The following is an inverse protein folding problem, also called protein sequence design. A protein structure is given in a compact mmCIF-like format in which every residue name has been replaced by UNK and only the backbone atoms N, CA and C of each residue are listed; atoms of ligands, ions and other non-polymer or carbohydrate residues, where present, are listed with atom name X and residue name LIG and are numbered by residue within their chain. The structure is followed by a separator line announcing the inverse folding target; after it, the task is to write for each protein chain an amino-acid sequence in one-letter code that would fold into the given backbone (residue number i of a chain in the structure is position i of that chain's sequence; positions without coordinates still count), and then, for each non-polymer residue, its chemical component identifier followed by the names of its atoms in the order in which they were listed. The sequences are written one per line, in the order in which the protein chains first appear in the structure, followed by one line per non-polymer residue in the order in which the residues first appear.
data_IF_103922831854
#
_entry.id   IF_103922831854
#
_cell.length_a   1.000
_cell.length_b   1.000
_cell.length_c   1.000
_cell.angle_alpha   90.00
_cell.angle_beta   90.00
_cell.angle_gamma   90.00
#
_symmetry.space_group_name_H-M   'P 1'
#
loop_
_entity.id
_entity.type
_entity.pdbx_description
1 polymer ?
#
# COMPACT_ATOMS: atom_id res chain seq x y z
N UNK A 1 26.00 33.53 15.86
CA UNK A 1 24.47 32.56 16.01
C UNK A 1 24.63 31.29 16.79
N UNK A 2 23.65 30.92 17.75
CA UNK A 2 24.03 29.93 18.92
C UNK A 2 23.06 28.97 17.97
N UNK A 3 23.69 28.09 18.02
CA UNK A 3 22.99 26.78 17.44
C UNK A 3 21.60 26.86 18.22
N UNK A 4 20.48 26.37 17.83
CA UNK A 4 19.42 25.79 18.56
C UNK A 4 19.76 24.29 18.94
N UNK A 5 19.42 24.26 20.89
CA UNK A 5 19.69 22.90 20.91
C UNK A 5 18.61 21.86 20.88
N UNK A 6 17.89 21.83 20.02
CA UNK A 6 16.99 20.64 19.21
C UNK A 6 17.20 20.39 18.35
N UNK A 7 18.22 21.26 17.36
CA UNK A 7 18.41 20.92 16.12
C UNK A 7 19.46 19.66 16.17
N UNK A 8 18.97 18.55 15.77
CA UNK A 8 20.50 17.72 15.22
C UNK A 8 20.24 17.29 14.10
N UNK A 9 21.68 17.52 13.60
CA UNK A 9 22.30 17.20 11.62
C UNK A 9 21.26 15.76 11.80
N UNK A 10 20.68 15.64 10.44
CA UNK A 10 20.30 14.03 10.17
C UNK A 10 21.23 13.37 9.71
N UNK A 11 21.44 12.07 9.43
CA UNK A 11 22.65 11.21 9.31
C UNK A 11 22.57 11.77 7.66
N UNK A 12 23.98 11.70 7.11
CA UNK A 12 23.75 11.71 6.06
C UNK A 12 23.51 10.58 5.17
N UNK A 13 22.62 10.70 4.20
CA UNK A 13 22.61 9.70 3.07
C UNK A 13 23.64 9.31 2.33
N UNK A 14 23.92 7.89 2.02
CA UNK A 14 25.08 7.41 1.28
C UNK A 14 23.88 6.34 0.07
N UNK A 15 24.47 6.37 -0.98
CA UNK A 15 23.97 5.52 -2.30
C UNK A 15 24.39 3.88 -1.43
N UNK A 16 23.62 3.50 -2.32
CA UNK A 16 23.87 2.00 -1.76
C UNK A 16 23.43 1.17 -3.57
N UNK A 17 24.63 0.92 -3.62
CA UNK A 17 24.55 -0.25 -5.16
C UNK A 17 23.77 -1.24 -5.11
N UNK A 18 22.78 -1.27 -6.27
CA UNK A 18 21.46 -1.88 -6.38
C UNK A 18 22.03 -3.04 -8.09
N UNK A 19 21.63 -4.17 -7.64
CA UNK A 19 21.91 -4.93 -9.22
C UNK A 19 20.58 -5.65 -9.57
N UNK A 20 20.28 -5.86 -10.74
CA UNK A 20 19.50 -6.42 -10.98
C UNK A 20 19.91 -7.66 -12.42
N UNK A 21 19.34 -8.87 -12.59
CA UNK A 21 19.43 -9.58 -13.76
C UNK A 21 18.93 -9.09 -14.94
N UNK A 22 18.36 -9.14 -15.00
CA UNK A 22 17.00 -8.64 -16.25
C UNK A 22 16.38 -6.93 -16.37
N UNK A 23 16.44 -6.12 -17.30
CA UNK A 23 15.63 -5.02 -17.30
C UNK A 23 14.15 -5.60 -16.53
N UNK A 24 13.35 -6.24 -16.73
CA UNK A 24 12.20 -6.78 -16.10
C UNK A 24 12.34 -6.66 -14.61
N UNK A 25 13.59 -7.10 -13.35
CA UNK A 25 13.75 -7.33 -12.18
C UNK A 25 14.23 -5.56 -11.62
N UNK A 26 14.60 -4.88 -12.59
CA UNK A 26 13.98 -3.49 -12.06
C UNK A 26 12.48 -3.12 -11.87
N UNK A 27 12.40 -2.36 -10.79
CA UNK A 27 11.11 -2.10 -10.36
C UNK A 27 10.79 -0.50 -11.26
N UNK A 28 11.98 0.27 -11.71
CA UNK A 28 11.91 1.65 -12.73
C UNK A 28 11.15 2.22 -12.41
N UNK A 29 10.93 3.99 -12.70
CA UNK A 29 10.40 4.96 -12.10
C UNK A 29 8.97 4.90 -11.77
N UNK A 30 8.28 5.04 -10.92
CA UNK A 30 7.03 4.99 -10.25
C UNK A 30 6.59 5.93 -8.91
N UNK A 31 5.39 5.84 -9.15
CA UNK A 31 5.04 6.85 -7.74
C UNK A 31 3.56 5.75 -6.88
N UNK A 32 3.00 6.04 -5.95
CA UNK A 32 2.31 5.81 -4.91
C UNK A 32 2.07 4.04 -5.18
N UNK A 33 3.49 3.29 -5.08
CA UNK A 33 3.73 2.12 -4.63
C UNK A 33 3.85 1.96 -3.16
N UNK A 34 3.72 0.50 -3.26
CA UNK A 34 3.86 0.24 -1.48
C UNK A 34 5.39 -0.30 -1.93
N UNK A 35 6.43 -0.28 -0.61
CA UNK A 35 7.42 -0.77 0.04
C UNK A 35 7.40 -1.61 1.66
N UNK A 36 7.56 -2.36 1.45
CA UNK A 36 7.05 -3.48 2.76
C UNK A 36 8.77 -4.06 3.29
N UNK A 37 8.86 -3.87 4.44
CA UNK A 37 10.10 -4.91 4.94
C UNK A 37 9.25 -6.11 4.76
N UNK A 38 10.09 -7.11 4.77
CA UNK A 38 9.92 -8.57 5.20
C UNK A 38 11.19 -9.20 6.01
N UNK A 39 10.87 -9.84 6.82
CA UNK A 39 11.75 -10.30 7.83
C UNK A 39 12.20 -11.53 6.90
N UNK A 40 13.58 -12.06 7.43
CA UNK A 40 13.96 -13.09 6.61
C UNK A 40 13.28 -14.38 6.73
N UNK A 41 13.17 -15.61 5.98
CA UNK A 41 12.71 -17.02 5.72
C UNK A 41 14.09 -17.70 6.05
N UNK A 42 13.28 -19.08 6.88
CA UNK A 42 14.71 -20.01 6.09
C UNK A 42 15.37 -20.59 4.85
N UNK A 43 14.61 -19.78 4.01
CA UNK A 43 15.54 -19.86 2.50
C UNK A 43 16.07 -18.82 2.04
N UNK A 44 15.26 -17.46 2.50
CA UNK A 44 15.60 -16.29 2.18
C UNK A 44 16.19 -15.49 3.58
N UNK A 45 17.08 -14.57 2.77
CA UNK A 45 17.35 -13.23 4.08
C UNK A 45 16.44 -12.15 4.02
N UNK A 46 16.39 -11.24 4.72
CA UNK A 46 15.75 -10.04 4.84
C UNK A 46 15.02 -9.38 3.79
N UNK A 47 14.19 -8.65 3.33
CA UNK A 47 13.83 -8.03 1.89
C UNK A 47 12.93 -7.29 2.13
N UNK A 48 13.03 -6.34 1.24
CA UNK A 48 12.20 -5.19 0.74
C UNK A 48 10.92 -5.74 -0.48
N UNK A 49 9.31 -5.82 -0.35
CA UNK A 49 8.57 -5.81 -1.27
C UNK A 49 8.00 -4.50 -1.82
N UNK A 50 8.13 -4.48 -3.30
CA UNK A 50 7.59 -3.55 -3.78
C UNK A 50 6.49 -3.97 -4.99
N UNK A 51 5.41 -3.25 -4.26
CA UNK A 51 3.96 -3.98 -5.63
C UNK A 51 3.66 -2.79 -6.08
N UNK A 52 2.61 -2.73 -6.88
CA UNK A 52 2.09 -1.70 -7.94
C UNK A 52 2.92 -0.20 -7.77
N UNK A 53 2.12 0.29 -8.28
CA UNK A 53 2.34 2.05 -8.59
C UNK A 53 1.70 2.36 -9.85
N UNK A 54 2.04 3.55 -9.99
CA UNK A 54 1.87 4.41 -10.91
C UNK A 54 3.23 4.52 -11.92
N UNK A 55 3.72 3.91 -13.22
CA UNK A 55 4.40 4.01 -14.20
C UNK A 55 4.80 4.99 -14.86
N UNK A 56 3.53 5.12 -16.00
CA UNK A 56 3.43 6.41 -16.43
C UNK A 56 3.00 7.60 -15.79
N UNK A 57 3.06 9.08 -16.24
CA UNK A 57 3.48 10.03 -15.82
C UNK A 57 3.17 10.83 -17.57
N UNK A 58 2.23 10.02 -18.46
CA UNK A 58 2.09 10.95 -19.90
C UNK A 58 1.46 12.21 -19.36
N UNK A 59 2.18 13.59 -20.02
CA UNK A 59 1.60 14.64 -19.56
C UNK A 59 0.17 14.69 -20.48
N UNK A 60 -0.62 13.78 -20.88
CA UNK A 60 -1.19 13.93 -21.63
C UNK A 60 -2.57 15.17 -21.96
N UNK A 61 -2.11 16.22 -23.08
CA UNK A 61 -3.11 17.48 -23.30
C UNK A 61 -4.64 16.85 -23.54
N UNK A 62 -5.39 16.28 -22.90
CA UNK A 62 -7.02 15.27 -23.15
C UNK A 62 -7.88 15.85 -22.33
N UNK A 63 -8.80 17.18 -23.14
CA UNK A 63 -9.51 17.76 -22.73
C UNK A 63 -10.91 16.97 -21.41
N UNK A 64 -10.52 16.09 -20.71
CA UNK A 64 -10.96 15.12 -20.04
C UNK A 64 -11.04 15.45 -18.59
N UNK A 65 -11.76 15.65 -17.52
CA UNK A 65 -11.21 16.25 -16.28
C UNK A 65 -11.52 14.62 -15.36
N UNK A 66 -10.44 14.70 -15.52
CA UNK A 66 -10.46 13.45 -14.92
C UNK A 66 -8.60 12.69 -14.21
N UNK A 67 -7.86 12.20 -13.54
CA UNK A 67 -6.76 11.60 -13.34
C UNK A 67 -6.59 10.13 -14.09
N UNK A 68 -6.05 10.16 -15.29
CA UNK A 68 -5.99 8.90 -16.07
C UNK A 68 -4.15 8.28 -15.76
N UNK A 69 -4.48 7.21 -15.33
CA UNK A 69 -3.33 6.88 -14.74
C UNK A 69 -2.86 5.55 -15.88
N UNK A 70 -2.22 6.10 -17.61
CA UNK A 70 -1.87 5.78 -18.15
C UNK A 70 -1.29 4.29 -18.01
N UNK A 71 -0.45 3.96 -17.56
CA UNK A 71 0.64 3.01 -16.65
C UNK A 71 0.37 3.08 -15.17
N UNK A 72 -0.72 1.97 -15.20
CA UNK A 72 -0.34 1.46 -13.89
C UNK A 72 -0.38 0.39 -13.89
N UNK A 73 0.71 -0.66 -12.53
CA UNK A 73 1.21 -2.23 -13.07
C UNK A 73 0.54 -2.62 -11.23
N UNK A 74 0.54 -4.37 -11.58
CA UNK A 74 0.59 -4.92 -10.38
C UNK A 74 2.07 -5.83 -10.36
N UNK A 75 2.93 -5.06 -11.09
CA UNK A 75 4.31 -6.00 -10.95
C UNK A 75 4.47 -5.75 -9.27
N UNK A 76 4.91 -7.06 -9.02
CA UNK A 76 5.90 -7.23 -7.92
C UNK A 76 7.64 -7.56 -7.87
N UNK A 77 8.13 -6.74 -6.93
CA UNK A 77 9.64 -7.28 -7.14
C UNK A 77 9.97 -7.10 -5.84
N UNK A 78 10.81 -7.91 -5.61
CA UNK A 78 11.72 -8.53 -4.11
C UNK A 78 13.07 -7.54 -4.58
N UNK A 79 13.19 -7.24 -3.00
CA UNK A 79 14.80 -6.56 -3.04
C UNK A 79 15.82 -7.52 -1.83
N UNK A 80 16.51 -8.15 -2.17
CA UNK A 80 17.22 -8.73 -1.25
C UNK A 80 18.36 -8.02 -0.83
N UNK A 81 17.95 -7.42 0.53
CA UNK A 81 19.09 -6.49 1.07
C UNK A 81 20.81 -7.18 1.52
N UNK A 82 20.63 -8.25 1.57
CA UNK A 82 22.09 -9.37 1.64
C UNK A 82 23.12 -9.20 0.04
N UNK A 83 22.52 -9.58 -0.50
CA UNK A 83 22.46 -9.36 -1.86
C UNK A 83 22.66 -7.93 -2.91
N UNK A 84 21.91 -7.23 -2.21
CA UNK A 84 21.80 -5.97 -3.09
C UNK A 84 20.71 -6.25 -4.36
N UNK A 85 20.21 -6.70 -4.44
CA UNK A 85 19.94 -7.70 -5.46
C UNK A 85 17.71 -7.49 -5.91
N UNK A 86 17.53 -6.86 -6.80
CA UNK A 86 16.37 -7.02 -7.15
C UNK A 86 15.52 -8.19 -8.29
N UNK A 87 14.88 -8.29 -7.76
CA UNK A 87 14.30 -9.70 -8.81
C UNK A 87 12.87 -9.30 -8.62
N UNK A 88 12.02 -9.75 -10.34
CA UNK A 88 10.65 -9.68 -10.53
C UNK A 88 10.17 -10.87 -10.30
N UNK A 89 9.22 -10.89 -9.20
CA UNK A 89 8.98 -12.74 -9.01
C UNK A 89 7.35 -12.50 -9.53
N UNK A 90 7.31 -13.56 -9.43
CA UNK A 90 5.67 -14.17 -10.04
C UNK A 90 5.36 -15.24 -9.21
N UNK A 91 4.14 -14.87 -8.03
CA UNK A 91 3.95 -15.51 -7.43
C UNK A 91 2.33 -16.70 -7.46
N UNK A 92 2.54 -17.53 -7.14
CA UNK A 92 1.00 -18.43 -8.35
C UNK A 92 -0.25 -17.78 -7.28
N UNK A 93 -0.98 -18.05 -8.02
CA UNK A 93 -2.65 -17.31 -7.53
C UNK A 93 -3.12 -16.38 -8.51
N UNK A 94 -3.78 -15.76 -8.21
CA UNK A 94 -4.37 -14.84 -8.82
C UNK A 94 -4.32 -13.29 -8.50
N UNK A 95 -3.57 -12.79 -8.82
CA UNK A 95 -2.87 -11.40 -8.32
C UNK A 95 -4.28 -10.37 -8.08
N UNK A 96 -4.11 -9.62 -7.27
CA UNK A 96 -4.76 -7.93 -7.16
C UNK A 96 -4.44 -7.24 -8.76
N UNK A 97 -5.82 -6.68 -9.30
CA UNK A 97 -5.29 -5.95 -10.71
C UNK A 97 -4.41 -4.53 -10.08
N UNK A 98 -4.54 -4.12 -11.26
CA UNK A 98 -2.48 -3.02 -11.45
C UNK A 98 -3.63 -1.95 -10.04
N UNK A 99 -3.01 -1.12 -9.16
CA UNK A 99 -3.49 -0.52 -8.97
C UNK A 99 -2.04 0.43 -8.02
N UNK A 100 -2.91 1.75 -7.66
CA UNK A 100 -1.50 2.83 -7.33
C UNK A 100 -2.47 3.05 -5.73
N UNK A 101 -1.57 3.82 -5.09
CA UNK A 101 -2.31 4.11 -3.74
C UNK A 101 -2.79 3.58 -2.43
N UNK A 102 -2.36 2.09 -2.76
CA UNK A 102 -2.86 1.00 -1.93
C UNK A 102 -2.46 1.08 -0.58
N UNK A 103 -2.70 0.27 0.20
CA UNK A 103 -1.82 0.61 1.72
C UNK A 103 -1.48 -1.16 1.51
N UNK A 104 -0.03 -1.07 2.60
CA UNK A 104 0.53 -2.70 2.81
C UNK A 104 1.17 -2.65 4.36
N UNK A 105 0.96 -3.43 4.93
CA UNK A 105 1.40 -3.96 5.99
C UNK A 105 1.58 -5.56 6.35
N UNK A 106 3.03 -5.67 6.53
CA UNK A 106 3.86 -7.21 7.11
C UNK A 106 3.43 -7.50 8.13
N UNK A 107 2.80 -9.14 8.14
CA UNK A 107 2.02 -9.80 8.81
C UNK A 107 3.16 -11.09 8.95
N UNK A 108 3.47 -11.26 10.01
CA UNK A 108 4.39 -12.42 10.00
C UNK A 108 5.45 -12.27 8.87
N UNK A 109 6.09 -12.94 8.06
CA UNK A 109 6.69 -13.56 6.64
C UNK A 109 5.76 -13.25 5.72
N UNK A 110 4.27 -12.73 5.64
CA UNK A 110 3.89 -12.04 4.96
C UNK A 110 3.51 -10.89 4.43
N UNK A 111 2.81 -10.09 3.54
CA UNK A 111 2.52 -8.83 3.02
C UNK A 111 0.98 -8.80 2.35
N UNK A 112 -0.18 -7.97 3.09
CA UNK A 112 -1.18 -8.06 3.28
C UNK A 112 -1.17 -6.61 2.89
N UNK A 113 -2.16 -6.36 1.57
CA UNK A 113 -2.16 -5.26 0.66
C UNK A 113 -3.85 -4.89 0.81
N UNK A 114 -4.44 -3.68 1.08
CA UNK A 114 -5.52 -3.21 0.97
C UNK A 114 -6.41 -2.11 0.29
N UNK A 115 -7.26 -2.28 -0.87
CA UNK A 115 -7.41 -1.13 -1.66
C UNK A 115 -6.84 -1.01 -2.78
N UNK A 116 -6.82 0.41 -3.07
CA UNK A 116 -6.09 1.58 -4.04
C UNK A 116 -6.73 1.78 -5.16
N UNK A 117 -6.60 2.29 -6.47
CA UNK A 117 -7.18 3.14 -7.64
C UNK A 117 -6.41 2.23 -8.94
N UNK A 118 -7.37 1.72 -9.34
CA UNK A 118 -6.95 1.33 -10.86
C UNK A 118 -6.86 1.95 -12.05
N UNK A 119 -6.60 1.77 -13.42
CA UNK A 119 -6.62 2.79 -14.11
C UNK A 119 -7.49 3.14 -14.73
N UNK A 120 -9.09 2.65 -14.59
CA UNK A 120 -10.24 3.14 -14.23
C UNK A 120 -10.98 3.82 -13.45
N UNK A 121 -9.59 4.40 -12.43
CA UNK A 121 -10.22 5.15 -11.91
C UNK A 121 -10.92 4.97 -10.34
N UNK A 122 -11.31 3.59 -10.53
CA UNK A 122 -12.22 3.17 -9.71
C UNK A 122 -11.54 3.00 -7.94
N UNK A 123 -11.60 3.37 -7.04
CA UNK A 123 -11.31 2.50 -5.86
C UNK A 123 -11.82 1.41 -5.21
N UNK A 124 -11.04 0.24 -4.71
CA UNK A 124 -11.12 -0.78 -3.88
C UNK A 124 -10.95 -1.22 -3.19
N UNK A 125 -11.54 -1.93 -2.28
CA UNK A 125 -12.02 -2.36 -0.85
C UNK A 125 -10.98 -3.74 -0.72
N UNK A 126 -10.50 -4.18 -1.45
CA UNK A 126 -10.15 -5.73 -1.75
C UNK A 126 -8.84 -5.69 -0.61
N UNK A 127 -9.03 -6.93 -0.19
CA UNK A 127 -7.73 -7.42 0.53
C UNK A 127 -7.03 -8.84 -0.07
N UNK A 128 -5.69 -8.70 -0.44
CA UNK A 128 -4.69 -9.62 -0.58
C UNK A 128 -3.87 -9.82 0.12
N UNK A 129 -3.38 -11.29 0.39
CA UNK A 129 -2.25 -11.37 1.07
C UNK A 129 -1.29 -12.29 -0.01
N UNK A 130 0.30 -11.89 0.22
CA UNK A 130 1.39 -12.04 -0.80
C UNK A 130 1.73 -12.97 0.30
N UNK A 131 1.82 -14.61 0.38
CA UNK A 131 2.36 -15.28 1.05
C UNK A 131 3.88 -15.33 0.79
N UNK A 132 4.80 -15.46 1.89
CA UNK A 132 6.06 -15.51 1.52
C UNK A 132 6.66 -16.33 2.38
N UNK A 133 6.48 -17.20 3.04
CA UNK A 133 6.45 -18.01 3.81
C UNK A 133 7.36 -19.15 3.31
N UNK A 134 6.97 -19.97 2.29
CA UNK A 134 8.16 -20.48 1.61
C UNK A 134 8.71 -20.38 0.25
N UNK A 135 9.43 -20.81 -0.15
CA UNK A 135 9.85 -20.91 -2.14
C UNK A 135 8.61 -20.63 -2.94
N UNK A 136 7.69 -20.93 -2.60
CA UNK A 136 6.33 -21.50 -3.44
C UNK A 136 5.36 -19.86 -2.87
N UNK A 137 6.35 -18.55 -3.69
CA UNK A 137 4.90 -17.64 -3.06
C UNK A 137 3.69 -17.49 -3.79
N UNK A 138 2.47 -17.10 -3.03
CA UNK A 138 1.53 -17.11 -3.63
C UNK A 138 0.85 -15.86 -3.34
N UNK A 139 -0.71 -15.62 -4.10
CA UNK A 139 -1.27 -14.77 -3.74
C UNK A 139 -2.57 -15.69 -3.45
N UNK A 140 -3.18 -14.88 -2.05
CA UNK A 140 -4.41 -14.89 -1.81
C UNK A 140 -5.30 -14.17 -1.79
N UNK A 141 -6.51 -14.33 -2.66
CA UNK A 141 -7.88 -13.12 -2.01
C UNK A 141 -8.46 -13.42 -0.83
N UNK A 142 -8.39 -12.39 0.24
CA UNK A 142 -8.92 -12.10 1.67
C UNK A 142 -10.69 -11.92 1.62
N UNK A 143 -11.59 -12.61 2.01
CA UNK A 143 -13.07 -12.20 1.94
C UNK A 143 -13.18 -11.41 3.44
N UNK A 144 -12.92 -10.27 3.32
CA UNK A 144 -13.65 -9.54 4.45
C UNK A 144 -15.12 -9.48 5.12
N UNK A 145 -15.38 -10.00 6.17
CA UNK A 145 -16.57 -10.38 6.93
C UNK A 145 -17.11 -8.98 7.49
N UNK A 146 -18.29 -9.02 7.24
CA UNK A 146 -18.74 -7.47 8.28
C UNK A 146 -19.18 -6.24 7.01
N UNK A 147 -18.73 -5.08 8.10
CA UNK A 147 -18.41 -3.85 7.82
C UNK A 147 -17.08 -3.73 7.57
N UNK A 148 -16.21 -3.35 6.40
CA UNK A 148 -15.01 -3.18 6.45
C UNK A 148 -14.78 -1.86 6.17
N UNK A 149 -13.71 -1.11 5.86
CA UNK A 149 -13.33 0.38 5.78
C UNK A 149 -13.62 0.52 4.37
N UNK A 150 -14.47 -0.50 3.67
CA UNK A 150 -15.37 -0.08 2.03
C UNK A 150 -14.09 0.77 1.32
N UNK A 151 -14.24 0.93 0.13
CA UNK A 151 -13.24 1.11 -1.05
C UNK A 151 -12.78 2.45 -1.00
N UNK A 152 -11.05 2.51 -1.14
CA UNK A 152 -10.16 3.31 -0.64
C UNK A 152 -9.20 3.51 -1.48
N UNK A 153 -8.28 4.72 -1.63
CA UNK A 153 -7.12 4.89 -1.92
C UNK A 153 -6.53 6.14 -1.29
N UNK A 154 -4.93 5.93 -0.77
CA UNK A 154 -4.29 7.15 0.16
C UNK A 154 -4.28 7.41 1.26
N UNK A 155 -4.77 5.80 1.53
CA UNK A 155 -5.24 5.68 2.97
C UNK A 155 -3.91 4.77 3.26
N UNK A 156 -3.61 4.80 4.86
CA UNK A 156 -2.28 3.94 5.22
C UNK A 156 -3.18 2.68 6.56
N UNK A 157 -1.90 1.59 6.78
CA UNK A 157 -2.21 0.44 6.80
C UNK A 157 -1.07 0.29 7.74
N UNK A 158 -1.63 -0.57 8.78
CA UNK A 158 -0.39 -0.85 9.71
C UNK A 158 -0.97 -2.04 10.65
N UNK A 159 0.14 -3.07 11.81
CA UNK A 159 -0.30 -4.36 12.02
C UNK A 159 -0.35 -3.87 13.64
N UNK A 160 -1.13 -3.74 14.51
CA UNK A 160 -0.77 -3.67 16.38
C UNK A 160 -0.98 -5.15 16.35
N UNK A 161 -0.39 -4.98 17.86
CA UNK A 161 -0.66 -6.15 18.31
C UNK A 161 -0.57 -7.35 18.14
N UNK A 162 0.66 -7.45 16.62
CA UNK A 162 0.68 -8.88 15.89
C UNK A 162 -1.04 -9.20 15.68
N UNK A 163 -2.28 -8.91 15.80
CA UNK A 163 -3.40 -9.03 15.35
C UNK A 163 -4.34 -8.73 14.94
N UNK A 164 -4.18 -6.76 15.02
CA UNK A 164 -5.20 -6.53 13.91
C UNK A 164 -4.85 -5.46 13.13
N UNK A 165 -4.99 -5.52 11.67
CA UNK A 165 -4.90 -4.08 10.87
C UNK A 165 -6.04 -3.67 10.38
N UNK A 166 -5.16 -2.22 10.83
CA UNK A 166 -5.82 -0.56 11.10
C UNK A 166 -5.67 -0.22 10.08
N UNK A 167 -6.84 0.38 9.48
CA UNK A 167 -7.17 0.89 8.27
C UNK A 167 -7.00 2.52 8.66
N UNK A 168 -6.75 3.61 8.19
CA UNK A 168 -6.82 5.41 8.64
C UNK A 168 -6.71 5.57 7.50
N UNK A 169 -7.91 6.86 7.11
CA UNK A 169 -8.17 7.70 6.00
C UNK A 169 -7.91 6.87 4.87
N UNK A 170 -7.82 8.10 3.74
CA UNK A 170 -8.05 7.53 2.51
C UNK A 170 -9.46 7.98 1.52
N UNK A 171 -9.48 8.10 0.69
CA UNK A 171 -10.49 8.99 -0.23
C UNK A 171 -11.00 7.63 -0.80
N UNK A 172 -12.81 7.84 -1.09
CA UNK A 172 -13.53 6.96 -2.29
C UNK A 172 -13.69 7.78 -3.14
N UNK A 173 -13.58 7.17 -4.63
CA UNK A 173 -14.16 7.76 -5.76
C UNK A 173 -15.39 7.14 -6.13
N UNK A 174 -16.52 6.80 -5.52
CA UNK A 174 -17.54 6.69 -5.38
C UNK A 174 -17.99 7.55 -4.43
N UNK A 175 -19.19 8.57 -4.48
CA UNK A 175 -20.05 9.65 -3.81
C UNK A 175 -19.21 10.26 -3.26
N UNK A 176 -19.54 11.42 -3.52
CA UNK A 176 -18.89 13.20 -2.88
C UNK A 176 -20.39 13.53 -1.75
N UNK A 177 -21.15 11.97 -1.71
CA UNK A 177 -22.18 12.00 -0.67
C UNK A 177 -22.32 10.97 -0.13
N UNK A 178 -21.50 11.09 1.07
CA UNK A 178 -21.97 9.46 1.98
C UNK A 178 -22.86 10.58 3.18
N UNK A 179 -24.33 9.76 2.46
CA UNK A 179 -25.21 10.78 2.76
C UNK A 179 -25.11 10.22 4.58
N UNK A 180 -24.71 11.15 5.18
CA UNK A 180 -25.12 10.84 6.72
C UNK A 180 -26.30 10.96 7.01
N UNK A 181 -26.42 9.76 7.44
CA UNK A 181 -28.34 9.70 8.09
C UNK A 181 -27.57 9.76 9.78
N UNK A 182 -28.06 11.21 10.00
CA UNK A 182 -28.18 11.29 11.61
C UNK A 182 -29.13 10.41 12.44
N UNK A 183 -28.05 9.41 13.62
CA UNK A 183 -28.94 8.67 14.61
C UNK A 183 -29.68 9.91 14.94
N UNK A 184 -30.48 10.31 14.86
CA UNK A 184 -31.29 11.04 16.46
C UNK A 184 -31.40 10.93 17.47
N UNK A 185 -30.68 10.85 17.87
CA UNK A 185 -31.29 11.09 19.72
C UNK A 185 -30.51 12.68 19.97
N UNK A 186 -31.28 13.31 20.73
CA UNK A 186 -30.82 14.77 21.10
C UNK A 186 -30.07 14.89 22.28
N UNK A 187 -28.68 15.66 21.90
CA UNK A 187 -28.54 16.69 22.92
C UNK A 187 -27.43 17.65 22.65
N UNK A 188 -27.43 18.61 21.95
CA UNK A 188 -26.77 19.58 22.54
C UNK A 188 -24.90 19.73 22.58
N UNK A 189 -24.54 20.21 21.47
CA UNK A 189 -23.04 21.24 21.66
C UNK A 189 -21.92 20.84 21.20
N UNK A 190 -20.87 21.34 20.27
CA UNK A 190 -20.09 21.72 20.25
C UNK A 190 -18.77 20.92 19.42
N UNK A 191 -18.43 20.95 18.37
CA UNK A 191 -17.36 21.00 17.21
C UNK A 191 -16.68 19.33 17.62
N UNK A 192 -17.52 18.77 16.60
CA UNK A 192 -16.77 17.42 16.03
C UNK A 192 -15.87 17.80 14.95
N UNK A 193 -14.56 17.75 15.34
CA UNK A 193 -13.68 17.29 13.84
C UNK A 193 -14.00 15.99 13.84
N UNK A 194 -13.79 15.72 12.74
CA UNK A 194 -14.45 13.90 12.28
C UNK A 194 -13.28 13.36 12.92
N UNK A 195 -13.01 12.39 13.94
CA UNK A 195 -12.01 11.64 14.14
C UNK A 195 -11.78 10.37 13.28
N UNK A 196 -10.71 10.05 12.36
CA UNK A 196 -10.14 8.46 12.10
C UNK A 196 -10.97 7.99 12.55
N UNK A 197 -11.89 7.45 11.52
CA UNK A 197 -12.28 5.56 12.03
C UNK A 197 -11.07 4.45 11.88
N UNK A 198 -10.75 4.34 13.02
CA UNK A 198 -10.09 3.27 13.85
C UNK A 198 -11.07 1.74 13.20
N UNK A 199 -10.47 1.46 12.42
CA UNK A 199 -11.66 -0.02 12.02
C UNK A 199 -10.27 -0.96 11.79
N UNK A 200 -10.35 -2.07 13.11
CA UNK A 200 -10.04 -2.99 13.26
C UNK A 200 -10.39 -4.51 12.73
N UNK A 201 -9.13 -4.94 11.67
CA UNK A 201 -9.62 -6.36 11.42
C UNK A 201 -8.86 -7.26 12.04
N UNK A 202 -9.90 -8.41 12.80
CA UNK A 202 -9.47 -9.39 13.55
C UNK A 202 -9.05 -10.38 13.22
N UNK A 203 -7.81 -10.69 13.24
CA UNK A 203 -6.97 -12.13 12.81
C UNK A 203 -8.34 -13.23 13.44
#
# INVERSE_FOLDING_TARGET
MGSKPWLYPAPTYRPIESFWDTDEDAPGPRCAHTLTAVAATKSHGPRLILFGGATAIEGGSSSAPGIRLDGVTNSVHSYDIDTKKWTRIKPAGDPPSPRAAHAAATVGTMVVFQGGIGPAGHSTDDLYVLDLTNDKYKWHRVLVQGQGPGPRYGHVMDLVSQRYLVTVSGNDVGDAVSRFEPVTSRSQGKNLTAAPRLTFMKQ
#
